data_IF_128496618235
#
_entry.id   IF_128496618235
#
_cell.length_a   1.000
_cell.length_b   1.000
_cell.length_c   1.000
_cell.angle_alpha   90.00
_cell.angle_beta   90.00
_cell.angle_gamma   90.00
#
_symmetry.space_group_name_H-M   'P 1'
#
loop_
_entity.id
_entity.type
_entity.pdbx_description
1 polymer ?
#
# COMPACT_ATOMS: atom_id res chain seq x y z
N UNK A 1 -5.44 -19.74 19.03
CA UNK A 1 -5.06 -18.50 18.75
C UNK A 1 -6.63 -18.29 17.65
N UNK A 2 -6.91 -16.95 18.14
CA UNK A 2 -8.48 -16.67 16.30
C UNK A 2 -7.97 -15.56 15.44
N UNK A 3 -8.20 -16.27 14.52
CA UNK A 3 -7.79 -16.13 12.93
C UNK A 3 -7.89 -14.34 13.39
N UNK A 4 -8.12 -13.24 14.11
CA UNK A 4 -7.89 -12.24 14.19
C UNK A 4 -6.69 -11.58 14.57
N UNK A 5 -5.90 -12.54 15.26
CA UNK A 5 -4.43 -12.44 16.12
C UNK A 5 -3.45 -12.42 15.02
N UNK A 6 -3.42 -13.35 13.81
CA UNK A 6 -2.69 -13.85 12.60
C UNK A 6 -2.43 -12.53 11.96
N UNK A 7 -3.72 -11.82 11.76
CA UNK A 7 -3.47 -10.61 10.87
C UNK A 7 -3.12 -9.24 11.62
N UNK A 8 -2.98 -8.81 12.61
CA UNK A 8 -2.57 -7.94 13.39
C UNK A 8 -1.17 -7.41 13.19
N UNK A 9 -1.15 -6.46 12.76
CA UNK A 9 0.52 -6.18 12.77
C UNK A 9 0.67 -4.76 13.51
N UNK A 10 1.92 -4.70 14.47
CA UNK A 10 2.38 -3.87 15.27
C UNK A 10 2.61 -2.92 14.83
N UNK A 11 1.90 -1.57 15.30
CA UNK A 11 2.60 0.22 14.49
C UNK A 11 3.75 0.11 14.94
N UNK A 12 4.31 -0.42 16.01
CA UNK A 12 5.49 0.02 16.90
C UNK A 12 6.56 -0.69 16.03
N UNK A 13 6.38 -1.60 15.59
CA UNK A 13 7.49 -2.33 14.79
C UNK A 13 7.65 -1.68 13.36
N UNK A 14 6.70 -1.24 12.76
CA UNK A 14 6.55 -1.26 12.19
C UNK A 14 7.65 0.90 11.86
N UNK A 15 7.11 1.19 13.05
CA UNK A 15 8.03 2.85 13.37
C UNK A 15 9.10 2.71 12.95
N UNK A 16 9.45 1.33 14.03
CA UNK A 16 11.11 1.40 14.43
C UNK A 16 12.22 0.75 13.05
N UNK A 17 11.26 1.10 11.72
CA UNK A 17 11.82 0.55 10.64
C UNK A 17 12.64 -0.65 10.03
N UNK A 18 12.62 -1.58 11.00
CA UNK A 18 13.46 -3.04 10.76
C UNK A 18 12.01 -3.77 10.03
N UNK A 19 13.06 -5.12 8.85
CA UNK A 19 12.15 -5.52 8.34
C UNK A 19 11.11 -6.42 9.28
N UNK A 20 9.92 -6.31 8.89
CA UNK A 20 8.74 -7.56 9.05
C UNK A 20 8.75 -8.66 8.67
N UNK A 21 8.76 -9.75 9.36
CA UNK A 21 8.75 -11.01 9.02
C UNK A 21 7.58 -11.36 9.15
N UNK A 22 7.22 -12.36 8.02
CA UNK A 22 5.94 -13.03 7.71
C UNK A 22 6.32 -14.07 8.24
N UNK A 23 6.95 -14.94 7.98
CA UNK A 23 7.50 -16.42 8.55
C UNK A 23 9.27 -16.29 8.06
N UNK A 24 9.85 -17.61 8.07
CA UNK A 24 11.18 -17.82 8.07
C UNK A 24 11.76 -17.23 6.64
N UNK A 25 11.20 -17.27 5.75
CA UNK A 25 11.10 -17.46 4.06
C UNK A 25 10.75 -15.93 3.87
N UNK A 26 9.87 -15.26 4.58
CA UNK A 26 9.48 -14.26 3.47
C UNK A 26 9.16 -13.18 4.44
N UNK A 27 10.17 -11.84 4.33
CA UNK A 27 10.15 -10.52 4.87
C UNK A 27 9.74 -9.64 4.11
N UNK A 28 9.11 -8.52 4.36
CA UNK A 28 8.77 -7.42 4.28
C UNK A 28 9.88 -6.19 4.59
N UNK A 29 10.47 -5.71 3.50
CA UNK A 29 11.47 -4.48 4.13
C UNK A 29 10.50 -3.35 3.86
N UNK A 30 11.58 -2.29 4.66
CA UNK A 30 10.74 -0.68 4.82
C UNK A 30 11.63 -0.04 3.97
N UNK A 31 12.13 0.29 3.11
CA UNK A 31 13.43 1.46 2.41
C UNK A 31 12.91 2.40 2.94
N UNK A 32 13.93 3.11 3.14
CA UNK A 32 14.22 4.53 3.84
C UNK A 32 13.88 5.68 2.78
N UNK A 33 13.59 6.68 2.75
CA UNK A 33 13.25 7.88 1.51
C UNK A 33 14.37 7.94 0.42
N UNK A 34 15.54 7.93 1.13
CA UNK A 34 17.13 7.56 0.44
C UNK A 34 17.05 6.39 -0.49
N UNK A 35 17.21 5.22 -0.03
CA UNK A 35 16.44 4.23 -0.68
C UNK A 35 15.80 3.92 -2.12
N UNK A 36 14.42 5.13 -1.81
CA UNK A 36 13.39 5.21 -2.87
C UNK A 36 14.10 6.11 -3.95
N UNK A 37 14.31 7.15 -3.49
CA UNK A 37 15.30 8.14 -4.52
C UNK A 37 16.01 7.53 -5.32
N UNK A 38 16.80 6.42 -4.82
CA UNK A 38 18.09 5.91 -5.53
C UNK A 38 17.56 4.49 -6.39
N UNK A 39 16.43 4.00 -6.10
CA UNK A 39 15.21 2.95 -7.17
C UNK A 39 14.79 3.68 -8.31
N UNK A 40 14.51 4.93 -7.95
CA UNK A 40 13.55 5.55 -8.47
C UNK A 40 12.30 5.55 -8.63
N UNK A 41 11.47 6.70 -7.79
CA UNK A 41 10.34 6.79 -6.91
C UNK A 41 9.52 6.48 -7.59
N UNK A 42 9.34 6.69 -9.41
CA UNK A 42 8.45 5.89 -10.44
C UNK A 42 8.32 4.45 -9.93
N UNK A 43 9.14 4.13 -10.29
CA UNK A 43 9.81 2.52 -10.62
C UNK A 43 9.15 2.04 -9.17
N UNK A 44 9.47 2.85 -7.88
CA UNK A 44 9.17 2.02 -7.02
C UNK A 44 7.67 2.10 -6.42
N UNK A 45 6.72 3.14 -6.70
CA UNK A 45 5.19 3.08 -6.28
C UNK A 45 4.64 2.44 -7.24
N UNK A 46 5.20 2.50 -8.22
CA UNK A 46 4.42 1.01 -9.97
C UNK A 46 5.09 0.05 -8.92
N UNK A 47 6.11 -0.58 -8.78
CA UNK A 47 5.82 -2.19 -8.23
C UNK A 47 5.33 -2.15 -7.04
N UNK A 48 5.15 -1.31 -6.38
CA UNK A 48 4.31 -1.49 -5.06
C UNK A 48 3.05 -1.75 -5.06
N UNK A 49 2.54 -0.38 -5.77
CA UNK A 49 0.91 -0.49 -6.50
C UNK A 49 0.37 -1.98 -6.97
N UNK A 50 1.24 -2.66 -7.88
CA UNK A 50 1.28 -3.60 -9.00
C UNK A 50 1.48 -5.10 -7.87
N UNK A 51 2.25 -4.77 -7.08
CA UNK A 51 2.36 -6.12 -5.72
C UNK A 51 0.85 -5.78 -4.89
N UNK A 52 0.57 -4.85 -4.26
CA UNK A 52 -0.88 -4.45 -3.45
C UNK A 52 -1.98 -4.70 -4.45
N UNK A 53 -1.66 -4.41 -5.61
CA UNK A 53 -2.53 -4.09 -6.84
C UNK A 53 -4.48 -5.41 -6.32
N UNK A 54 -5.57 -5.18 -6.22
CA UNK A 54 -6.62 -6.03 -6.30
C UNK A 54 -7.49 -5.66 -7.77
N UNK A 55 -8.42 -6.69 -7.60
CA UNK A 55 -8.78 -6.90 -9.04
C UNK A 55 -9.63 -5.65 -9.47
N UNK A 56 -10.27 -4.80 -8.24
CA UNK A 56 -10.60 -3.43 -9.05
C UNK A 56 -9.45 -2.50 -9.48
N UNK A 57 -8.69 -2.77 -9.02
CA UNK A 57 -7.41 -1.98 -9.74
C UNK A 57 -6.69 -1.94 -11.57
N UNK A 58 -7.05 -3.61 -11.80
CA UNK A 58 -6.81 -3.75 -13.06
C UNK A 58 -7.68 -4.29 -13.75
N UNK A 59 -8.90 -3.54 -13.69
CA UNK A 59 -9.97 -3.95 -13.78
C UNK A 59 -9.76 -3.89 -15.83
N UNK A 60 -9.95 -2.92 -16.51
CA UNK A 60 -9.27 -2.71 -17.68
C UNK A 60 -8.20 -3.79 -18.20
N UNK A 61 -7.30 -3.95 -17.61
CA UNK A 61 -6.27 -4.73 -17.96
C UNK A 61 -6.88 -6.59 -18.40
N UNK A 62 -7.95 -7.06 -17.27
CA UNK A 62 -8.44 -8.40 -16.89
C UNK A 62 -9.99 -8.07 -18.01
N UNK A 63 -10.42 -6.78 -18.24
CA UNK A 63 -11.33 -6.70 -19.34
C UNK A 63 -10.61 -6.98 -20.40
N UNK A 64 -10.04 -6.42 -20.82
CA UNK A 64 -9.25 -6.74 -22.15
C UNK A 64 -8.58 -8.11 -22.50
N UNK A 65 -8.07 -8.30 -21.36
CA UNK A 65 -8.34 -9.91 -21.27
C UNK A 65 -9.17 -11.04 -21.05
N UNK A 66 -10.17 -10.45 -21.13
CA UNK A 66 -11.60 -11.26 -21.48
C UNK A 66 -11.89 -11.99 -20.26
N UNK A 67 -11.36 -10.87 -18.84
CA UNK A 67 -11.41 -11.86 -17.70
C UNK A 67 -12.36 -10.95 -16.58
N UNK A 68 -13.88 -11.21 -16.06
CA UNK A 68 -14.53 -10.62 -15.18
C UNK A 68 -13.74 -10.42 -14.04
N UNK A 69 -13.14 -8.80 -13.41
CA UNK A 69 -12.60 -7.90 -12.51
C UNK A 69 -13.44 -8.74 -11.32
N UNK A 70 -14.78 -8.83 -11.45
CA UNK A 70 -15.47 -9.25 -10.21
C UNK A 70 -15.86 -10.41 -9.52
N UNK A 71 -15.12 -11.74 -10.58
CA UNK A 71 -15.10 -13.07 -10.44
C UNK A 71 -13.50 -13.77 -9.81
N UNK A 72 -12.83 -12.41 -9.66
CA UNK A 72 -11.53 -12.86 -9.00
C UNK A 72 -10.89 -12.54 -7.97
N UNK A 73 -10.44 -13.10 -6.98
CA UNK A 73 -10.18 -12.59 -5.59
C UNK A 73 -8.54 -11.79 -5.96
N UNK A 74 -8.25 -11.38 -4.96
CA UNK A 74 -6.94 -10.53 -4.93
C UNK A 74 -5.70 -11.54 -4.54
N UNK A 75 -6.01 -12.87 -4.12
CA UNK A 75 -4.84 -13.47 -4.07
C UNK A 75 -4.49 -14.77 -5.99
N UNK A 76 -5.84 -14.62 -6.20
CA UNK A 76 -5.38 -15.11 -7.75
C UNK A 76 -5.47 -14.31 -8.56
N UNK A 77 -5.18 -12.74 -8.66
CA UNK A 77 -5.05 -11.96 -9.11
C UNK A 77 -3.74 -12.42 -8.72
N UNK A 78 -3.02 -12.21 -7.75
CA UNK A 78 -1.30 -12.22 -7.32
C UNK A 78 -0.53 -12.79 -7.59
N UNK A 79 -1.95 -14.54 -7.99
CA UNK A 79 -1.18 -15.29 -8.98
C UNK A 79 -1.00 -15.79 -10.27
N UNK A 80 -1.48 -14.38 -10.32
CA UNK A 80 -1.37 -14.27 -11.74
C UNK A 80 -0.51 -13.40 -12.43
N UNK A 81 -0.13 -11.95 -11.92
CA UNK A 81 0.78 -11.75 -12.09
C UNK A 81 2.11 -11.66 -11.36
N UNK A 82 2.28 -12.58 -9.82
CA UNK A 82 3.47 -13.01 -9.75
C UNK A 82 4.28 -13.57 -10.46
N UNK A 83 4.29 -14.38 -11.28
CA UNK A 83 5.52 -14.77 -12.55
C UNK A 83 6.01 -13.75 -12.98
N UNK A 84 5.33 -12.72 -13.24
CA UNK A 84 5.78 -11.89 -14.08
C UNK A 84 7.03 -10.52 -13.65
N UNK A 85 6.80 -10.69 -12.34
CA UNK A 85 7.65 -9.43 -11.71
C UNK A 85 8.96 -10.57 -11.19
N UNK A 86 10.15 -10.20 -11.40
CA UNK A 86 11.69 -10.33 -11.44
C UNK A 86 12.01 -9.50 -10.27
N UNK A 87 12.64 -10.57 -9.36
CA UNK A 87 13.46 -9.95 -8.19
C UNK A 87 14.05 -8.94 -7.74
N UNK A 88 14.24 -8.58 -9.04
CA UNK A 88 15.42 -7.15 -9.30
C UNK A 88 14.44 -6.24 -9.11
N UNK A 89 12.98 -6.12 -9.18
CA UNK A 89 12.15 -5.58 -9.29
C UNK A 89 11.42 -5.09 -7.59
N UNK A 90 11.68 -6.24 -7.60
CA UNK A 90 10.52 -6.56 -5.88
C UNK A 90 11.61 -6.28 -4.70
N UNK A 91 12.88 -6.61 -4.87
CA UNK A 91 13.90 -7.05 -3.63
C UNK A 91 13.63 -5.68 -2.87
N UNK A 92 13.72 -4.30 -3.46
CA UNK A 92 13.21 -3.41 -2.38
C UNK A 92 12.04 -3.33 -1.59
N UNK A 93 11.07 -4.44 -1.57
CA UNK A 93 10.37 -4.45 -0.59
C UNK A 93 10.59 -5.79 -0.50
N UNK A 94 10.98 -6.76 -0.71
CA UNK A 94 10.19 -8.48 -0.44
C UNK A 94 12.00 -8.72 -0.08
N UNK A 95 13.18 -8.40 -0.39
CA UNK A 95 14.00 -8.81 -0.40
C UNK A 95 14.46 -9.71 -1.06
N UNK A 96 15.13 -11.40 -1.15
CA UNK A 96 15.30 -12.02 -1.92
C UNK A 96 14.63 -13.03 -2.38
N UNK A 97 13.17 -12.56 -1.97
CA UNK A 97 12.10 -13.35 -2.79
C UNK A 97 11.69 -13.51 -4.08
N UNK A 98 12.15 -14.00 -4.84
CA UNK A 98 11.87 -14.56 -5.90
C UNK A 98 10.12 -14.84 -6.29
N UNK A 99 9.73 -13.82 -6.43
CA UNK A 99 7.80 -14.33 -7.08
C UNK A 99 7.90 -14.76 -8.69
N UNK A 100 8.91 -14.48 -9.79
CA UNK A 100 8.85 -15.16 -10.85
C UNK A 100 9.47 -16.35 -10.77
N UNK A 101 10.00 -16.87 -9.87
CA UNK A 101 10.13 -18.69 -9.39
C UNK A 101 9.10 -19.27 -9.12
N UNK A 102 7.99 -18.73 -8.79
CA UNK A 102 6.85 -19.24 -7.89
C UNK A 102 5.71 -20.03 -8.84
N UNK A 103 5.68 -21.43 -8.74
CA UNK A 103 4.79 -21.91 -9.60
C UNK A 103 3.12 -22.35 -8.93
N UNK A 104 2.05 -21.68 -9.86
CA UNK A 104 0.84 -22.16 -9.51
C UNK A 104 0.69 -23.58 -9.00
N UNK A 105 0.15 -23.89 -8.15
CA UNK A 105 -0.25 -25.72 -7.89
C UNK A 105 -1.85 -25.20 -6.90
N UNK A 106 -2.59 -26.40 -7.30
CA UNK A 106 -3.78 -26.70 -6.74
C UNK A 106 -3.97 -27.58 -6.02
N UNK A 107 -3.97 -27.14 -4.24
CA UNK A 107 -4.15 -28.03 -3.47
C UNK A 107 -5.46 -29.12 -3.86
N UNK A 108 -4.72 -30.35 -3.35
CA UNK A 108 -5.44 -31.74 -4.01
C UNK A 108 -6.87 -32.07 -2.59
N UNK A 109 -6.46 -31.50 -1.56
CA UNK A 109 -7.56 -31.13 -0.46
C UNK A 109 -9.00 -30.33 -0.40
N UNK A 110 -8.79 -29.06 -1.02
CA UNK A 110 -9.45 -28.42 -0.83
C UNK A 110 -9.76 -27.10 -2.22
N UNK A 111 -8.63 -27.73 -3.10
CA UNK A 111 -8.88 -27.36 -4.65
C UNK A 111 -8.26 -25.89 -4.57
N UNK A 112 -7.81 -24.85 -3.40
CA UNK A 112 -7.46 -23.96 -3.17
C UNK A 112 -5.78 -23.74 -3.99
N UNK A 113 -5.27 -22.42 -4.69
CA UNK A 113 -3.93 -22.12 -5.09
C UNK A 113 -3.04 -21.55 -4.11
N UNK A 114 -2.04 -22.35 -4.50
CA UNK A 114 -0.78 -22.08 -3.56
C UNK A 114 0.33 -22.24 -4.17
N UNK A 115 1.21 -20.89 -4.04
CA UNK A 115 2.26 -20.07 -4.94
C UNK A 115 3.41 -20.95 -4.44
N UNK A 116 4.57 -21.90 -5.12
CA UNK A 116 5.26 -22.46 -4.06
C UNK A 116 6.73 -22.01 -5.08
N UNK A 117 7.88 -22.31 -4.57
CA UNK A 117 8.88 -22.80 -5.37
C UNK A 117 9.78 -23.75 -4.29
N UNK A 118 9.90 -24.49 -4.93
CA UNK A 118 10.36 -26.29 -4.28
C UNK A 118 11.79 -26.00 -3.80
N UNK A 119 12.49 -25.67 -4.80
CA UNK A 119 14.13 -25.04 -4.65
C UNK A 119 14.27 -24.26 -3.24
N UNK A 120 13.72 -23.18 -3.38
CA UNK A 120 13.70 -22.53 -2.08
C UNK A 120 13.17 -22.56 -1.24
N UNK A 121 12.29 -23.48 -0.94
CA UNK A 121 11.26 -23.94 0.45
C UNK A 121 10.40 -23.09 0.74
N UNK A 122 9.89 -21.97 -0.94
CA UNK A 122 9.09 -20.70 -0.33
C UNK A 122 7.54 -21.36 -0.70
N UNK A 123 7.02 -21.31 0.56
CA UNK A 123 5.40 -21.55 -0.28
C UNK A 123 4.35 -20.12 -0.11
N UNK A 124 4.12 -20.08 -0.55
CA UNK A 124 2.46 -18.50 -0.27
C UNK A 124 0.92 -19.65 -0.60
N UNK A 125 -0.06 -19.53 0.88
CA UNK A 125 -1.38 -20.04 0.72
C UNK A 125 -1.78 -17.87 0.69
N UNK A 126 -2.97 -18.37 0.58
CA UNK A 126 -4.08 -17.21 1.23
C UNK A 126 -3.45 -16.43 1.85
N UNK A 127 -3.42 -17.02 3.07
CA UNK A 127 -3.16 -16.30 4.84
C UNK A 127 -1.98 -15.78 5.00
N UNK A 128 -0.98 -16.89 3.95
CA UNK A 128 1.04 -15.77 3.77
C UNK A 128 0.41 -14.66 2.71
N UNK A 129 -0.08 -14.88 1.48
CA UNK A 129 0.02 -13.57 0.78
C UNK A 129 -0.88 -12.61 1.90
N UNK A 130 -1.88 -12.74 2.67
CA UNK A 130 -3.16 -11.89 2.88
C UNK A 130 -2.01 -10.74 4.60
N UNK A 131 -1.31 -11.97 4.89
CA UNK A 131 -0.51 -11.30 5.83
C UNK A 131 0.55 -10.35 5.39
N UNK A 132 1.09 -10.57 4.18
CA UNK A 132 2.70 -10.14 3.49
C UNK A 132 1.69 -8.58 2.83
N UNK A 133 0.49 -8.50 2.17
CA UNK A 133 0.48 -7.46 1.31
C UNK A 133 -0.42 -6.51 2.27
N UNK A 134 -1.27 -7.21 3.18
CA UNK A 134 -1.58 -6.14 4.40
C UNK A 134 -0.54 -5.50 5.29
N UNK A 135 0.59 -6.19 5.37
CA UNK A 135 1.77 -5.61 5.60
C UNK A 135 2.19 -4.79 5.06
N UNK A 136 2.48 -4.90 3.91
CA UNK A 136 2.76 -3.67 2.80
C UNK A 136 1.92 -2.62 2.70
N UNK A 137 0.87 -2.79 2.35
CA UNK A 137 -0.43 -1.72 2.61
C UNK A 137 -0.31 -1.01 3.69
N UNK A 138 -0.51 -1.51 4.89
CA UNK A 138 -0.09 -0.36 6.27
C UNK A 138 1.24 0.22 6.43
N UNK A 139 2.38 -0.47 5.78
CA UNK A 139 3.67 0.23 5.59
C UNK A 139 3.64 1.77 5.30
N UNK A 140 2.70 2.02 3.85
CA UNK A 140 2.73 2.93 2.94
C UNK A 140 1.04 3.23 2.86
N UNK A 141 0.50 3.19 3.63
CA UNK A 141 -1.04 4.33 4.14
C UNK A 141 -1.68 3.44 2.70
N UNK A 142 -1.38 2.47 2.18
CA UNK A 142 -2.48 1.80 1.19
C UNK A 142 -3.91 1.05 1.43
N UNK A 143 -4.25 1.50 0.90
CA UNK A 143 -5.96 1.47 1.30
C UNK A 143 -6.52 -0.17 -0.08
N UNK A 144 -7.49 -0.85 0.18
CA UNK A 144 -7.65 -1.98 -0.97
C UNK A 144 -9.21 -1.31 -2.00
N UNK A 145 -8.77 -1.19 -2.75
CA UNK A 145 -10.05 -1.00 -3.66
C UNK A 145 -11.18 -2.18 -3.65
N UNK A 146 -12.13 -2.05 -3.08
CA UNK A 146 -13.33 -2.51 -2.88
C UNK A 146 -14.12 -2.40 -3.59
N UNK A 147 -13.97 -1.92 -4.80
CA UNK A 147 -14.75 -1.07 -5.73
C UNK A 147 -15.62 -2.46 -6.46
N UNK A 148 -17.07 -2.39 -7.03
CA UNK A 148 -18.19 -3.04 -7.09
C UNK A 148 -19.20 -2.78 -8.46
N UNK A 149 -18.91 -3.67 -9.39
CA UNK A 149 -20.79 -3.11 -10.10
C UNK A 149 -20.92 -3.91 -10.23
N UNK A 150 -22.61 -2.63 -10.06
CA UNK A 150 -23.72 -3.03 -9.51
C UNK A 150 -24.60 -4.36 -10.43
N UNK A 151 -24.04 -4.22 -11.76
CA UNK A 151 -24.47 -4.56 -13.04
C UNK A 151 -23.84 -4.32 -14.26
N UNK A 152 -23.82 -4.92 -15.33
CA UNK A 152 -23.19 -4.66 -16.93
C UNK A 152 -22.90 -3.56 -17.86
N UNK A 153 -23.67 -2.38 -17.06
CA UNK A 153 -23.81 -1.20 -17.45
C UNK A 153 -22.98 -0.56 -16.64
N UNK A 154 -22.93 -0.40 -15.74
CA UNK A 154 -22.24 0.11 -14.55
C UNK A 154 -20.51 -0.42 -15.04
N UNK A 155 -20.59 -1.54 -15.09
CA UNK A 155 -19.06 -2.66 -15.20
C UNK A 155 -18.28 -1.48 -16.48
N UNK A 156 -19.12 -1.67 -17.61
CA UNK A 156 -18.85 -0.72 -18.51
C UNK A 156 -18.33 0.58 -18.44
N UNK A 157 -19.51 1.22 -17.84
CA UNK A 157 -18.64 2.67 -17.81
C UNK A 157 -17.95 2.64 -16.68
N UNK A 158 -17.23 2.00 -15.55
CA UNK A 158 -16.48 2.10 -14.80
C UNK A 158 -15.31 1.55 -15.40
N UNK A 159 -15.19 0.71 -16.42
CA UNK A 159 -13.99 0.61 -16.98
C UNK A 159 -13.43 1.66 -17.83
N UNK A 160 -14.57 2.10 -18.56
CA UNK A 160 -14.55 3.41 -19.73
C UNK A 160 -14.04 4.80 -19.21
N UNK A 161 -14.53 4.71 -17.85
CA UNK A 161 -13.87 6.12 -16.83
C UNK A 161 -12.51 5.84 -17.10
N UNK A 162 -12.38 4.62 -16.33
CA UNK A 162 -10.50 4.44 -15.77
C UNK A 162 -9.87 4.04 -17.16
N UNK A 163 -10.19 3.82 -18.16
CA UNK A 163 -9.38 4.05 -19.70
C UNK A 163 -8.93 5.75 -19.96
N UNK A 164 -10.20 6.23 -19.97
CA UNK A 164 -10.44 7.85 -19.96
C UNK A 164 -9.10 8.14 -19.07
N UNK A 165 -9.49 8.20 -17.64
CA UNK A 165 -8.27 8.37 -16.83
C UNK A 165 -6.85 8.00 -16.75
N UNK A 166 -6.71 6.63 -17.31
CA UNK A 166 -5.37 6.29 -17.90
C UNK A 166 -4.32 6.88 -19.10
N UNK A 167 -5.48 7.47 -19.96
CA UNK A 167 -4.98 8.16 -20.99
C UNK A 167 -4.58 9.50 -20.74
N UNK A 168 -5.57 10.14 -19.99
CA UNK A 168 -5.20 11.36 -19.80
C UNK A 168 -3.75 11.96 -18.88
N UNK A 169 -3.98 10.62 -17.48
CA UNK A 169 -2.54 10.75 -16.73
C UNK A 169 -1.07 10.22 -17.31
N UNK A 170 -1.47 9.38 -18.82
CA UNK A 170 -0.21 9.21 -19.72
C UNK A 170 0.24 10.71 -20.42
N UNK A 171 -0.56 11.46 -20.39
CA UNK A 171 -0.55 12.85 -21.02
C UNK A 171 0.73 13.88 -20.29
N UNK A 172 0.03 13.18 -19.03
CA UNK A 172 0.66 14.31 -18.05
C UNK A 172 2.54 14.15 -17.71
N UNK A 173 3.39 15.26 -17.31
CA UNK A 173 4.20 15.28 -17.02
C UNK A 173 4.55 14.69 -15.83
N UNK A 174 5.29 13.60 -15.73
CA UNK A 174 5.54 13.33 -13.98
C UNK A 174 5.88 13.96 -13.10
N UNK A 175 5.24 13.66 -12.22
CA UNK A 175 5.21 14.83 -10.74
C UNK A 175 5.88 13.74 -9.53
N UNK A 176 6.75 14.23 -8.99
CA UNK A 176 7.09 13.48 -7.62
C UNK A 176 6.23 13.85 -6.47
N UNK A 177 5.70 12.53 -6.14
CA UNK A 177 5.01 12.49 -5.09
C UNK A 177 5.77 12.91 -3.37
N UNK A 178 6.76 12.10 -3.71
CA UNK A 178 7.38 12.86 -2.33
C UNK A 178 8.17 13.97 -2.13
N UNK A 179 8.36 14.54 -3.18
CA UNK A 179 8.97 16.11 -3.11
C UNK A 179 8.06 16.81 -2.33
N UNK A 180 7.19 16.62 -2.39
CA UNK A 180 6.23 18.01 -1.52
C UNK A 180 6.70 17.87 -0.51
N UNK A 181 5.97 16.62 0.24
CA UNK A 181 5.92 15.55 1.20
C UNK A 181 7.19 16.28 2.40
N UNK A 182 8.42 15.62 1.31
CA UNK A 182 10.24 15.79 1.95
C UNK A 182 10.17 17.79 2.29
N UNK A 183 9.68 18.10 1.33
CA UNK A 183 9.94 19.90 1.34
C UNK A 183 9.07 20.33 2.41
N UNK A 184 7.72 19.60 2.69
CA UNK A 184 6.59 20.47 3.79
C UNK A 184 7.30 19.72 5.09
N UNK A 185 7.93 18.41 5.64
CA UNK A 185 8.20 18.11 6.88
C UNK A 185 9.34 18.84 7.22
N UNK A 186 10.53 19.04 5.80
CA UNK A 186 11.75 19.70 6.40
C UNK A 186 11.25 20.98 6.82
N UNK A 187 10.34 22.05 6.25
CA UNK A 187 10.18 23.16 6.20
C UNK A 187 9.69 23.42 7.68
N UNK A 188 8.49 22.58 7.96
CA UNK A 188 7.57 22.46 9.54
C UNK A 188 8.68 22.14 10.69
N UNK A 189 9.26 20.93 10.25
CA UNK A 189 10.20 20.30 11.32
C UNK A 189 11.32 20.65 11.90
N UNK A 190 12.26 21.67 10.59
CA UNK A 190 13.43 22.29 10.68
C UNK A 190 14.19 20.77 10.47
N UNK A 191 13.80 19.48 10.04
CA UNK A 191 14.65 18.31 9.71
C UNK A 191 15.72 18.76 8.80
N UNK A 192 17.06 18.40 9.26
CA UNK A 192 17.73 18.08 7.80
C UNK A 192 18.01 17.18 6.27
N UNK A 193 18.27 17.78 5.18
CA UNK A 193 18.20 16.48 4.11
C UNK A 193 18.52 15.46 4.64
N UNK A 194 19.88 15.03 5.09
CA UNK A 194 20.38 13.45 5.40
C UNK A 194 19.36 12.82 6.70
N UNK A 195 18.97 13.83 7.28
CA UNK A 195 17.98 12.33 8.82
C UNK A 195 16.50 12.36 7.54
N UNK A 196 16.22 12.93 7.08
CA UNK A 196 14.91 13.05 6.29
C UNK A 196 15.22 11.45 5.35
N UNK A 197 16.30 11.51 4.25
CA UNK A 197 16.71 10.54 3.88
C UNK A 197 17.14 9.18 4.14
N UNK A 198 17.62 9.26 6.00
CA UNK A 198 17.21 8.25 6.48
C UNK A 198 16.13 7.49 7.34
N UNK A 199 15.17 8.33 7.27
CA UNK A 199 14.17 7.74 7.50
C UNK A 199 12.90 6.76 6.85
N UNK A 200 12.45 5.52 7.51
CA UNK A 200 11.88 4.72 6.99
C UNK A 200 10.60 5.11 6.09
N UNK A 201 10.00 4.55 5.07
CA UNK A 201 8.99 4.92 4.46
C UNK A 201 7.72 5.02 5.66
N UNK A 202 7.65 4.48 6.48
CA UNK A 202 6.39 4.00 6.76
C UNK A 202 6.54 5.04 8.70
N UNK A 203 7.44 5.53 8.97
CA UNK A 203 8.14 6.77 9.93
C UNK A 203 7.76 8.21 9.43
N UNK A 204 8.20 7.95 8.34
CA UNK A 204 7.95 9.09 7.49
C UNK A 204 6.33 9.39 6.92
N UNK A 205 5.47 8.76 6.48
CA UNK A 205 4.12 8.98 6.21
C UNK A 205 3.48 9.36 7.19
N UNK A 206 3.87 8.54 9.23
CA UNK A 206 3.07 8.30 10.15
C UNK A 206 3.40 10.22 10.50
N UNK A 207 5.05 10.56 10.12
CA UNK A 207 4.98 12.06 10.95
C UNK A 207 4.19 12.95 9.92
N UNK A 208 4.11 12.26 8.24
CA UNK A 208 3.34 13.56 7.98
C UNK A 208 1.78 13.94 8.09
N UNK A 209 0.95 12.50 8.61
CA UNK A 209 -0.24 12.17 8.90
C UNK A 209 -0.38 12.96 10.07
N UNK A 210 0.49 12.79 11.16
CA UNK A 210 0.21 13.67 12.60
C UNK A 210 0.76 14.54 12.37
N UNK A 211 1.43 15.35 11.73
CA UNK A 211 1.56 17.00 11.01
C UNK A 211 -0.06 17.51 11.17
N UNK A 212 -0.77 16.77 9.66
CA UNK A 212 -1.66 16.96 9.04
C UNK A 212 -3.07 17.36 10.70
N UNK A 213 -3.03 15.98 11.29
CA UNK A 213 -3.54 16.14 12.48
C UNK A 213 -3.56 17.27 13.59
N UNK A 214 -2.00 17.36 13.79
CA UNK A 214 -1.77 18.40 14.55
C UNK A 214 -2.35 19.70 14.08
N UNK A 215 -1.91 20.24 12.91
CA UNK A 215 -2.14 21.05 11.82
C UNK A 215 -4.03 21.68 12.30
N UNK A 216 -5.31 20.42 12.31
CA UNK A 216 -6.01 20.31 12.06
C UNK A 216 -6.64 21.10 13.52
N UNK A 217 -6.40 19.81 14.63
CA UNK A 217 -6.75 20.41 15.71
C UNK A 217 -6.41 21.99 16.28
N UNK A 218 -5.34 22.62 16.16
CA UNK A 218 -4.97 23.51 16.23
C UNK A 218 -5.94 24.71 15.63
N UNK A 219 -6.44 24.09 14.53
CA UNK A 219 -6.86 25.24 13.44
C UNK A 219 -8.43 25.18 14.00
N UNK A 220 -8.81 24.16 14.45
CA UNK A 220 -10.24 24.18 14.89
C UNK A 220 -10.25 24.62 16.25
N UNK A 221 -9.19 24.47 17.20
CA UNK A 221 -9.31 25.09 18.49
C UNK A 221 -9.26 26.69 18.28
N UNK A 222 -8.18 27.11 17.29
CA UNK A 222 -8.37 28.49 17.29
C UNK A 222 -9.52 29.46 16.76
N UNK A 223 -10.12 28.67 15.97
CA UNK A 223 -11.58 28.63 15.02
C UNK A 223 -12.74 28.42 16.25
N UNK A 224 -12.55 27.78 17.21
CA UNK A 224 -13.39 28.08 18.51
C UNK A 224 -13.12 28.97 19.10
N UNK A 225 -12.39 29.34 19.55
CA UNK A 225 -11.71 30.83 20.41
C UNK A 225 -11.51 32.18 19.85
N UNK A 226 -11.66 31.91 18.81
CA UNK A 226 -12.06 33.08 17.91
C UNK A 226 -13.94 33.60 17.47
N UNK A 227 -14.18 32.26 17.80
CA UNK A 227 -16.38 32.26 17.79
C UNK A 227 -16.32 31.85 15.74
N UNK A 228 -15.28 31.57 15.39
CA UNK A 228 -15.88 31.29 14.29
C UNK A 228 -16.48 30.04 13.75
N UNK A 229 -16.05 29.06 15.08
CA UNK A 229 -16.62 27.57 14.81
C UNK A 229 -17.08 27.11 15.66
N UNK A 230 -18.28 26.27 15.59
CA UNK A 230 -19.13 26.39 16.40
C UNK A 230 -18.75 24.89 17.36
N UNK A 231 -18.42 25.16 18.11
CA UNK A 231 -17.57 23.79 19.19
C UNK A 231 -18.59 22.87 19.30
N UNK A 232 -19.79 22.84 19.40
CA UNK A 232 -21.18 21.83 19.51
C UNK A 232 -20.73 20.72 17.96
N UNK A 233 -20.70 21.07 16.84
CA UNK A 233 -20.38 20.54 15.77
C UNK A 233 -19.02 19.96 16.06
N UNK A 234 -17.85 20.11 16.63
CA UNK A 234 -16.55 19.40 16.30
C UNK A 234 -16.59 18.06 17.81
N UNK A 235 -16.33 17.23 17.32
CA UNK A 235 -15.92 15.87 17.80
C UNK A 235 -14.75 16.28 18.70
N UNK A 236 -14.86 15.72 19.84
CA UNK A 236 -13.78 15.63 20.61
C UNK A 236 -12.35 15.01 20.25
N UNK A 237 -12.82 13.88 19.52
CA UNK A 237 -11.67 13.47 18.49
C UNK A 237 -11.13 14.20 17.73
N UNK A 238 -11.93 14.93 17.10
CA UNK A 238 -11.13 15.76 16.26
C UNK A 238 -10.54 16.85 16.89
N UNK A 239 -10.31 17.36 18.03
CA UNK A 239 -9.45 18.16 18.36
C UNK A 239 -8.18 17.47 19.24
N UNK A 240 -8.04 15.70 19.61
CA UNK A 240 -7.49 15.44 20.00
C UNK A 240 -6.17 14.73 19.28
N UNK A 241 -5.47 16.18 19.15
CA UNK A 241 -3.58 15.77 17.86
C UNK A 241 -3.29 14.10 18.35
N UNK A 242 -3.16 13.68 19.57
CA UNK A 242 -2.45 12.43 19.95
C UNK A 242 -3.80 11.39 19.74
N UNK A 243 -4.55 11.38 18.78
CA UNK A 243 -5.46 10.39 18.37
C UNK A 243 -4.75 9.15 17.55
N UNK A 244 -5.09 8.00 17.25
CA UNK A 244 -4.82 6.92 16.26
C UNK A 244 -4.95 7.87 15.15
N UNK A 245 -3.88 7.55 14.12
CA UNK A 245 -4.06 7.94 12.65
C UNK A 245 -5.09 6.73 12.76
N UNK A 246 -5.55 6.82 11.27
CA UNK A 246 -6.61 5.77 10.61
C UNK A 246 -6.40 5.86 9.34
#
# INVERSE_FOLDING_TARGET
>A
MKSTDLMHIEPLELYVGKPYKINDKIICLQPTIGDIIDYGETAYFSILHTVCATPADMKVRLFDGGINWMEIDNFELFSMIAPSLPVEQTSIILGDLNLSALKTYRSKENGEIILANPEQRVKIDRLIYERMINCLRKMHGLKANNEKAHNKATMRAMIENDRQTMELNSKKEPSSYLLPLISSVRCKMGWTKDYILQEGIYSFFDTVNRLNVIDNADHLISGIYQGTVDSKKISKDQLNWMRELK
#
